data_IF_182222609970
#
_entry.id   IF_182222609970
#
_cell.length_a   1.000
_cell.length_b   1.000
_cell.length_c   1.000
_cell.angle_alpha   90.00
_cell.angle_beta   90.00
_cell.angle_gamma   90.00
#
_symmetry.space_group_name_H-M   'P 1'
#
loop_
_entity.id
_entity.type
_entity.pdbx_description
1 polymer ?
#
# COMPACT_ATOMS: atom_id res chain seq x y z
N UNK A 1 -33.75 -21.05 -3.86
CA UNK A 1 -34.79 -21.00 -3.17
C UNK A 1 -35.07 -22.65 -2.05
N UNK A 2 -33.98 -23.42 -2.62
CA UNK A 2 -33.38 -24.34 -1.50
C UNK A 2 -32.91 -24.38 -0.31
N UNK A 3 -31.75 -23.75 -0.44
CA UNK A 3 -30.77 -23.03 0.50
C UNK A 3 -31.50 -21.87 1.64
N UNK A 4 -32.39 -21.35 1.21
CA UNK A 4 -33.01 -20.56 2.14
C UNK A 4 -34.28 -21.48 3.47
N UNK A 5 -34.73 -22.37 2.42
CA UNK A 5 -35.70 -22.98 2.89
C UNK A 5 -34.70 -24.19 4.31
N UNK A 6 -33.64 -24.25 3.89
CA UNK A 6 -32.60 -25.25 4.51
C UNK A 6 -32.14 -24.36 5.97
N UNK A 7 -31.82 -22.85 5.70
CA UNK A 7 -31.55 -22.08 6.65
C UNK A 7 -32.43 -21.51 7.88
N UNK A 8 -33.75 -21.91 7.27
CA UNK A 8 -35.06 -21.54 8.20
C UNK A 8 -35.49 -22.96 9.18
N UNK A 9 -35.14 -23.61 8.69
CA UNK A 9 -35.48 -25.20 9.09
C UNK A 9 -34.66 -25.34 10.15
N UNK A 10 -33.10 -25.19 9.97
CA UNK A 10 -32.36 -25.25 11.04
C UNK A 10 -32.21 -23.96 12.23
N UNK A 11 -32.32 -22.89 11.63
CA UNK A 11 -32.48 -21.52 12.90
C UNK A 11 -33.80 -21.94 13.56
N UNK A 12 -35.14 -22.89 12.98
CA UNK A 12 -36.03 -23.19 13.55
C UNK A 12 -35.75 -24.24 15.13
N UNK A 13 -35.14 -25.43 14.66
CA UNK A 13 -34.62 -26.38 15.21
C UNK A 13 -33.83 -25.83 16.32
N UNK A 14 -32.52 -24.98 16.15
CA UNK A 14 -31.85 -24.56 17.24
C UNK A 14 -32.42 -23.85 18.11
N UNK A 15 -33.68 -22.86 17.54
CA UNK A 15 -34.65 -21.80 18.62
C UNK A 15 -35.12 -22.77 19.55
N UNK A 16 -35.71 -23.92 19.46
CA UNK A 16 -36.36 -24.91 20.24
C UNK A 16 -35.34 -25.72 21.11
N UNK A 17 -33.95 -25.72 20.83
CA UNK A 17 -33.36 -26.62 21.45
C UNK A 17 -32.91 -25.45 22.94
N UNK A 18 -32.47 -24.15 22.22
CA UNK A 18 -32.11 -22.96 23.40
C UNK A 18 -32.85 -22.88 24.44
N UNK A 19 -34.87 -23.15 23.56
CA UNK A 19 -35.81 -22.97 24.58
C UNK A 19 -35.92 -23.82 25.47
N UNK A 20 -35.46 -24.90 25.68
CA UNK A 20 -35.59 -26.53 25.98
C UNK A 20 -34.60 -26.37 27.53
N UNK A 21 -33.14 -25.52 26.75
CA UNK A 21 -31.69 -25.51 27.68
C UNK A 21 -32.13 -24.17 28.32
N UNK A 22 -32.79 -23.00 28.00
CA UNK A 22 -33.25 -22.14 29.08
C UNK A 22 -34.34 -22.45 30.45
N UNK A 23 -35.21 -23.04 29.37
CA UNK A 23 -35.96 -23.40 30.38
C UNK A 23 -35.29 -24.60 31.82
N UNK A 24 -34.63 -25.66 31.24
CA UNK A 24 -34.05 -26.62 32.10
C UNK A 24 -33.08 -25.21 32.90
N UNK A 25 -32.29 -24.39 32.62
CA UNK A 25 -32.06 -23.82 33.47
C UNK A 25 -32.45 -23.02 34.33
N UNK A 26 -33.90 -21.88 34.34
CA UNK A 26 -34.51 -21.71 34.46
C UNK A 26 -34.76 -22.27 35.79
N UNK A 27 -35.74 -23.75 35.93
CA UNK A 27 -36.72 -24.40 36.76
C UNK A 27 -35.61 -25.53 37.95
N UNK A 28 -34.39 -25.77 37.56
CA UNK A 28 -33.55 -26.15 38.04
C UNK A 28 -33.66 -28.37 37.45
N UNK A 29 -34.60 -28.12 36.22
CA UNK A 29 -34.64 -29.76 35.97
C UNK A 29 -33.94 -30.18 35.38
N UNK A 30 -33.77 -31.77 35.16
CA UNK A 30 -33.00 -31.93 34.26
C UNK A 30 -33.32 -32.82 32.67
N UNK A 31 -33.47 -32.05 32.00
CA UNK A 31 -33.62 -32.62 30.54
C UNK A 31 -32.25 -32.95 30.20
N UNK A 32 -32.57 -34.29 29.09
CA UNK A 32 -31.50 -34.77 28.37
C UNK A 32 -31.41 -33.67 27.07
N UNK A 33 -29.92 -33.97 26.92
CA UNK A 33 -30.01 -33.07 25.23
C UNK A 33 -28.48 -34.22 25.41
N UNK A 34 -28.40 -34.52 23.67
CA UNK A 34 -27.34 -35.28 23.26
C UNK A 34 -26.20 -34.36 22.35
N UNK A 35 -24.90 -35.03 22.43
CA UNK A 35 -23.84 -34.15 22.23
C UNK A 35 -24.09 -33.04 21.22
N UNK A 36 -24.42 -33.65 19.73
CA UNK A 36 -24.59 -32.63 18.79
C UNK A 36 -25.86 -31.21 19.40
N UNK A 37 -26.64 -31.61 19.80
CA UNK A 37 -27.36 -30.39 20.58
C UNK A 37 -27.11 -29.78 21.55
N UNK A 38 -26.18 -30.15 22.33
CA UNK A 38 -24.99 -29.37 23.24
C UNK A 38 -23.85 -28.70 21.91
N UNK A 39 -23.41 -29.12 21.71
CA UNK A 39 -22.25 -28.84 20.06
C UNK A 39 -23.25 -27.69 19.72
N UNK A 40 -24.16 -27.88 19.08
CA UNK A 40 -24.85 -26.73 18.50
C UNK A 40 -25.32 -25.11 19.07
N UNK A 41 -25.75 -25.51 20.72
CA UNK A 41 -26.32 -24.58 21.70
C UNK A 41 -24.82 -23.76 21.85
N UNK A 42 -23.57 -24.60 22.25
CA UNK A 42 -22.20 -23.65 22.26
C UNK A 42 -21.96 -23.01 20.94
N UNK A 43 -22.02 -23.23 19.88
CA UNK A 43 -22.31 -22.62 18.53
C UNK A 43 -22.77 -21.09 18.35
N UNK A 44 -23.99 -21.51 19.23
CA UNK A 44 -25.10 -20.49 18.69
C UNK A 44 -24.88 -19.39 19.81
N UNK A 45 -24.34 -19.82 21.12
CA UNK A 45 -24.25 -18.68 21.62
C UNK A 45 -22.62 -17.82 21.38
N UNK A 46 -22.07 -18.38 20.58
CA UNK A 46 -20.66 -18.29 20.59
C UNK A 46 -20.55 -16.82 19.17
N UNK A 47 -21.74 -17.85 18.67
CA UNK A 47 -21.96 -16.90 17.25
C UNK A 47 -22.50 -15.42 17.55
N UNK A 48 -23.92 -15.31 18.57
CA UNK A 48 -24.36 -14.49 18.96
C UNK A 48 -23.51 -13.42 20.02
N UNK A 49 -22.21 -14.23 20.20
CA UNK A 49 -21.38 -13.48 21.71
C UNK A 49 -21.77 -13.73 22.99
N UNK A 50 -22.47 -14.38 22.96
CA UNK A 50 -23.11 -14.99 24.71
C UNK A 50 -22.05 -15.74 25.03
N UNK A 51 -20.57 -15.21 25.01
CA UNK A 51 -19.31 -16.02 25.51
C UNK A 51 -20.09 -16.79 27.30
N UNK A 52 -20.45 -16.20 27.68
CA UNK A 52 -20.69 -16.75 29.25
C UNK A 52 -21.98 -17.84 28.91
N UNK A 53 -23.19 -17.56 28.23
CA UNK A 53 -24.04 -18.92 27.97
C UNK A 53 -23.36 -20.14 27.34
N UNK A 54 -22.70 -19.78 26.72
CA UNK A 54 -21.66 -20.57 25.40
C UNK A 54 -20.43 -21.36 26.65
N UNK A 55 -20.21 -20.90 27.51
CA UNK A 55 -19.20 -21.48 28.81
C UNK A 55 -20.05 -22.15 30.01
N UNK A 56 -21.42 -21.65 30.08
CA UNK A 56 -21.99 -22.43 31.19
C UNK A 56 -22.59 -24.12 30.46
N UNK A 57 -22.92 -23.69 29.11
CA UNK A 57 -23.51 -25.26 28.17
C UNK A 57 -22.66 -26.01 27.98
N UNK A 58 -21.33 -25.32 27.84
CA UNK A 58 -19.65 -26.50 27.57
C UNK A 58 -19.44 -27.06 29.31
N UNK A 59 -19.45 -26.18 30.04
CA UNK A 59 -19.51 -26.89 31.37
C UNK A 59 -20.51 -27.63 31.89
N UNK A 60 -21.64 -28.12 31.45
CA UNK A 60 -22.49 -29.00 31.30
C UNK A 60 -22.31 -30.03 30.60
N UNK A 61 -22.04 -29.84 29.29
CA UNK A 61 -21.37 -30.75 28.02
C UNK A 61 -20.67 -31.77 28.68
N UNK A 62 -19.24 -30.89 29.11
CA UNK A 62 -17.86 -31.59 29.85
C UNK A 62 -18.07 -33.13 31.22
N UNK A 63 -19.65 -32.39 31.98
CA UNK A 63 -19.72 -33.50 32.93
C UNK A 63 -20.73 -35.06 32.18
N UNK A 64 -21.49 -35.00 30.70
CA UNK A 64 -21.94 -35.88 30.27
C UNK A 64 -21.21 -36.42 29.57
N UNK A 65 -20.27 -35.88 28.87
CA UNK A 65 -19.23 -36.48 28.13
C UNK A 65 -17.85 -35.85 27.91
N UNK A 66 -17.06 -35.86 28.61
CA UNK A 66 -16.02 -36.13 29.55
C UNK A 66 -15.05 -36.29 28.23
N UNK A 67 -15.45 -37.38 27.33
CA UNK A 67 -14.66 -38.14 26.42
C UNK A 67 -14.51 -37.22 25.15
N UNK A 68 -15.43 -36.26 25.37
CA UNK A 68 -15.63 -35.78 23.61
C UNK A 68 -14.57 -35.18 23.41
N UNK A 69 -13.96 -35.14 22.32
CA UNK A 69 -12.75 -34.43 21.62
C UNK A 69 -13.38 -32.65 21.24
N UNK A 70 -14.26 -33.09 20.64
CA UNK A 70 -15.17 -32.02 20.18
C UNK A 70 -15.86 -30.69 20.84
N UNK A 71 -16.13 -31.43 22.32
CA UNK A 71 -16.30 -30.02 23.35
C UNK A 71 -14.86 -29.96 23.81
N UNK A 72 -13.65 -30.53 24.09
CA UNK A 72 -12.66 -30.08 24.63
C UNK A 72 -11.75 -29.38 23.88
N UNK A 73 -11.98 -29.17 22.42
CA UNK A 73 -11.60 -28.06 21.45
C UNK A 73 -12.15 -26.88 21.85
N UNK A 74 -13.50 -27.32 21.28
CA UNK A 74 -14.61 -25.74 22.18
C UNK A 74 -14.09 -24.95 23.42
N UNK A 75 -13.37 -25.71 24.50
CA UNK A 75 -12.93 -25.25 25.66
C UNK A 75 -11.69 -24.62 25.48
N UNK A 76 -10.85 -25.40 24.62
CA UNK A 76 -9.37 -24.94 24.42
C UNK A 76 -10.07 -23.10 23.65
N UNK A 77 -11.33 -22.97 22.84
CA UNK A 77 -11.14 -22.16 21.70
C UNK A 77 -11.81 -20.78 22.55
N UNK A 78 -12.42 -21.18 23.67
CA UNK A 78 -13.53 -20.69 24.57
C UNK A 78 -11.66 -20.09 25.94
N UNK A 79 -10.97 -20.78 25.86
CA UNK A 79 -9.98 -20.23 26.89
C UNK A 79 -9.18 -19.18 26.28
N UNK A 80 -8.95 -19.32 24.49
CA UNK A 80 -8.16 -18.44 23.84
C UNK A 80 -8.78 -17.03 24.01
N UNK A 81 -10.14 -17.19 23.67
CA UNK A 81 -10.96 -16.08 23.14
C UNK A 81 -11.04 -14.80 24.52
N UNK A 82 -10.62 -15.93 25.75
CA UNK A 82 -11.01 -15.24 27.09
C UNK A 82 -9.29 -14.73 27.55
N UNK A 83 -8.57 -14.54 26.35
CA UNK A 83 -6.95 -14.03 26.27
C UNK A 83 -6.42 -15.39 27.07
N UNK A 84 -6.34 -16.33 27.32
CA UNK A 84 -5.44 -17.78 27.90
C UNK A 84 -5.29 -18.52 26.90
N UNK A 85 -4.52 -18.23 26.07
CA UNK A 85 -3.69 -18.95 24.74
C UNK A 85 -2.95 -19.82 25.22
N UNK A 86 -2.05 -19.22 26.49
CA UNK A 86 -1.25 -20.10 26.68
C UNK A 86 -1.05 -21.65 27.23
N UNK A 87 -2.16 -21.55 27.94
CA UNK A 87 -2.81 -23.01 28.40
C UNK A 87 -3.55 -23.64 27.30
N UNK A 88 -4.55 -22.74 26.44
CA UNK A 88 -5.08 -23.68 25.07
C UNK A 88 -4.11 -24.40 24.01
N UNK A 89 -2.94 -23.62 23.85
CA UNK A 89 -2.33 -24.43 22.69
C UNK A 89 -1.20 -25.85 23.36
N UNK A 90 -1.04 -26.24 24.75
CA UNK A 90 -0.53 -27.69 25.05
C UNK A 90 -1.90 -28.28 25.62
N UNK A 91 -2.91 -27.68 25.52
CA UNK A 91 -4.43 -28.90 25.78
C UNK A 91 -4.57 -29.54 24.16
N UNK A 92 -4.62 -28.65 23.32
CA UNK A 92 -4.47 -29.14 21.96
C UNK A 92 -3.43 -29.77 21.34
N UNK A 93 -2.08 -29.62 21.84
CA UNK A 93 -1.71 -30.45 21.05
C UNK A 93 -1.41 -32.11 21.95
N UNK A 94 -2.15 -31.97 23.01
CA UNK A 94 -2.45 -33.47 24.04
C UNK A 94 -3.19 -34.35 22.97
N UNK A 95 -4.35 -33.38 23.02
CA UNK A 95 -5.42 -33.87 22.51
C UNK A 95 -4.86 -34.15 20.69
N UNK A 96 -4.46 -33.88 19.89
CA UNK A 96 -3.73 -34.15 18.70
C UNK A 96 -2.80 -35.51 18.85
N UNK A 97 -1.68 -35.42 20.15
CA UNK A 97 -1.05 -36.79 19.73
C UNK A 97 -2.56 -37.80 20.31
N UNK A 98 -3.51 -37.82 20.49
CA UNK A 98 -4.57 -38.87 20.55
C UNK A 98 -5.40 -38.96 18.92
N UNK A 99 -5.84 -37.92 18.41
CA UNK A 99 -6.44 -37.79 16.95
C UNK A 99 -4.96 -36.79 16.23
N UNK A 100 -4.54 -37.59 15.56
CA UNK A 100 -3.07 -36.62 14.90
C UNK A 100 -3.91 -36.26 13.59
N UNK A 101 -5.19 -36.82 12.95
CA UNK A 101 -5.77 -36.37 11.93
C UNK A 101 -6.66 -35.86 11.87
N UNK A 102 -6.88 -35.18 12.80
CA UNK A 102 -8.26 -34.45 13.57
C UNK A 102 -7.97 -32.48 12.73
N UNK A 103 -8.44 -32.81 11.84
CA UNK A 103 -8.36 -31.68 10.75
C UNK A 103 -9.12 -30.16 12.02
N UNK A 104 -9.96 -29.89 12.87
CA UNK A 104 -10.67 -28.96 13.38
C UNK A 104 -9.10 -28.69 14.61
N UNK A 105 -8.75 -29.75 15.45
CA UNK A 105 -7.39 -29.59 15.94
C UNK A 105 -6.29 -28.72 15.07
N UNK A 106 -5.79 -29.20 14.20
CA UNK A 106 -5.23 -28.20 13.41
C UNK A 106 -5.45 -26.98 13.03
N UNK A 107 -6.68 -26.90 12.62
CA UNK A 107 -6.94 -25.54 12.26
C UNK A 107 -7.07 -24.52 13.90
N UNK A 108 -7.13 -24.86 14.64
CA UNK A 108 -7.66 -24.44 15.87
C UNK A 108 -5.99 -23.92 16.66
N UNK A 109 -5.32 -24.89 16.27
CA UNK A 109 -3.95 -24.54 16.44
C UNK A 109 -3.20 -24.09 15.46
N UNK A 110 -3.39 -24.09 14.51
CA UNK A 110 -2.95 -22.74 13.88
C UNK A 110 -3.38 -21.37 13.57
N UNK A 111 -4.69 -21.22 13.98
CA UNK A 111 -5.38 -19.74 14.30
C UNK A 111 -4.73 -19.58 15.61
N UNK A 112 -4.35 -20.48 16.44
CA UNK A 112 -3.69 -19.80 17.77
C UNK A 112 -2.20 -19.57 17.55
N UNK A 113 -1.64 -20.12 17.21
CA UNK A 113 -0.57 -19.85 16.63
C UNK A 113 -0.50 -18.56 16.12
N UNK A 114 -1.39 -18.59 14.34
CA UNK A 114 -1.25 -17.10 14.12
C UNK A 114 -1.87 -15.83 15.24
N UNK A 115 -2.48 -15.68 16.17
CA UNK A 115 -2.80 -14.81 16.75
C UNK A 115 -1.34 -14.58 17.92
N UNK A 116 -0.21 -15.20 17.66
CA UNK A 116 0.38 -14.92 18.74
C UNK A 116 1.94 -14.98 18.16
N UNK A 117 1.67 -14.95 16.65
CA UNK A 117 2.53 -14.25 15.90
C UNK A 117 3.78 -15.61 15.33
N UNK A 118 3.26 -16.53 15.86
CA UNK A 118 3.86 -17.89 15.57
C UNK A 118 3.64 -18.38 13.99
N UNK A 119 4.06 -17.76 13.43
CA UNK A 119 3.53 -18.06 11.77
C UNK A 119 4.27 -19.16 10.96
N UNK A 120 5.15 -19.78 11.47
CA UNK A 120 5.76 -20.91 10.79
C UNK A 120 4.89 -22.04 11.24
N UNK A 121 4.66 -21.97 12.68
CA UNK A 121 3.74 -23.10 13.30
C UNK A 121 2.02 -23.08 12.56
N UNK A 122 1.70 -21.87 12.41
CA UNK A 122 0.34 -21.59 12.39
C UNK A 122 0.54 -22.16 11.07
N UNK A 123 1.44 -21.91 9.61
CA UNK A 123 1.51 -22.81 8.63
C UNK A 123 1.52 -24.23 8.17
N UNK A 124 2.08 -24.57 9.25
CA UNK A 124 2.26 -26.46 9.37
C UNK A 124 1.10 -26.49 9.75
N UNK A 125 0.25 -25.90 10.55
CA UNK A 125 -0.74 -27.14 11.15
C UNK A 125 -2.01 -26.21 10.16
N UNK A 126 -2.04 -25.20 9.29
CA UNK A 126 -2.93 -24.79 8.14
C UNK A 126 -2.81 -25.82 6.78
N UNK A 127 -1.56 -25.89 7.03
CA UNK A 127 -1.53 -27.32 5.71
C UNK A 127 -1.83 -28.70 5.93
N UNK A 128 -1.89 -28.40 6.95
CA UNK A 128 -2.11 -29.94 7.67
C UNK A 128 -3.88 -30.33 8.12
N UNK A 129 -4.52 -28.99 8.15
CA UNK A 129 -6.33 -28.93 8.20
C UNK A 129 -6.21 -28.85 6.40
N UNK A 130 -5.36 -28.21 5.65
CA UNK A 130 -5.97 -28.14 4.38
C UNK A 130 -6.08 -29.64 3.62
N UNK A 131 -4.83 -30.82 3.86
CA UNK A 131 -4.43 -32.02 3.51
C UNK A 131 -5.75 -32.52 4.17
N UNK A 132 -6.20 -32.61 5.53
CA UNK A 132 -6.88 -33.53 5.95
C UNK A 132 -8.72 -33.00 5.59
N UNK A 133 -8.73 -31.75 5.65
CA UNK A 133 -10.19 -31.20 5.76
C UNK A 133 -11.28 -31.37 4.87
N UNK A 134 -12.03 -31.21 4.72
CA UNK A 134 -13.44 -31.94 3.78
C UNK A 134 -13.11 -30.49 2.25
N UNK A 135 -13.89 -29.86 1.75
CA UNK A 135 -13.05 -29.17 0.53
C UNK A 135 -14.34 -27.48 0.77
N UNK A 136 -14.96 -27.86 1.54
CA UNK A 136 -15.60 -26.30 2.29
C UNK A 136 -15.22 -25.28 2.62
N UNK A 137 -13.78 -26.00 3.52
CA UNK A 137 -12.92 -24.73 4.23
C UNK A 137 -11.85 -24.62 3.33
N UNK A 138 -11.57 -25.17 2.28
CA UNK A 138 -10.22 -24.76 2.22
C UNK A 138 -9.68 -23.49 1.24
N UNK A 139 -11.35 -23.03 0.76
CA UNK A 139 -10.68 -21.34 0.40
C UNK A 139 -10.00 -20.40 1.60
N UNK A 140 -11.03 -20.84 2.42
CA UNK A 140 -10.24 -19.85 3.38
C UNK A 140 -8.53 -20.40 4.08
N UNK A 141 -8.57 -21.39 3.88
CA UNK A 141 -6.95 -21.83 4.40
C UNK A 141 -6.01 -21.94 3.24
N UNK A 142 -6.27 -21.50 2.26
CA UNK A 142 -5.10 -20.97 0.94
C UNK A 142 -4.96 -19.80 1.95
N UNK A 143 -6.03 -18.60 1.62
CA UNK A 143 -5.71 -17.22 1.93
C UNK A 143 -5.09 -17.03 3.29
N UNK A 144 -5.39 -18.14 4.28
CA UNK A 144 -4.75 -18.14 5.74
C UNK A 144 -3.27 -17.97 5.54
N UNK A 145 -3.21 -19.21 4.48
CA UNK A 145 -1.50 -19.96 4.54
C UNK A 145 -1.11 -18.75 4.03
N UNK A 146 -1.38 -17.84 3.20
CA UNK A 146 -0.80 -17.01 2.02
C UNK A 146 -0.44 -16.16 2.99
N UNK A 147 -1.37 -15.46 4.11
CA UNK A 147 -1.08 -14.31 4.76
C UNK A 147 -0.28 -14.30 5.87
N UNK A 148 -0.02 -15.51 6.37
CA UNK A 148 1.10 -16.24 7.10
C UNK A 148 2.21 -16.67 6.80
N UNK A 149 2.72 -16.42 5.45
CA UNK A 149 3.97 -16.66 4.37
C UNK A 149 3.97 -14.91 4.22
N UNK A 150 2.99 -14.35 4.25
CA UNK A 150 2.95 -12.70 4.00
C UNK A 150 4.04 -12.03 5.36
N UNK A 151 2.95 -12.37 6.39
CA UNK A 151 3.80 -11.68 7.72
C UNK A 151 4.84 -11.98 7.95
N UNK A 152 5.88 -13.34 7.36
CA UNK A 152 7.04 -13.85 6.99
C UNK A 152 7.82 -13.45 6.36
N UNK A 153 7.65 -12.70 5.34
CA UNK A 153 8.41 -12.23 3.88
C UNK A 153 8.46 -13.46 2.89
N UNK A 154 7.76 -14.06 2.89
CA UNK A 154 8.15 -15.30 1.85
C UNK A 154 6.52 -15.10 0.84
N UNK A 155 7.29 -14.14 0.07
CA UNK A 155 6.17 -13.37 -0.52
C UNK A 155 6.02 -14.83 -2.09
N UNK A 156 7.35 -15.09 -2.87
CA UNK A 156 6.82 -16.11 -3.53
C UNK A 156 6.21 -17.47 -3.18
N UNK A 157 6.20 -17.62 -1.70
CA UNK A 157 5.26 -18.59 -1.05
C UNK A 157 3.90 -18.66 -1.12
N UNK A 158 3.52 -17.27 -0.77
CA UNK A 158 2.14 -16.64 -1.01
C UNK A 158 1.66 -16.70 -2.42
N UNK A 159 2.11 -16.23 -3.32
CA UNK A 159 2.49 -16.06 -4.32
C UNK A 159 1.81 -17.67 -5.13
N UNK A 160 2.65 -18.53 -4.72
CA UNK A 160 2.42 -19.98 -4.78
C UNK A 160 0.70 -20.43 -4.41
N UNK A 161 1.02 -20.12 -3.12
CA UNK A 161 -0.37 -20.72 -2.82
C UNK A 161 -1.65 -20.40 -3.34
N UNK A 162 -1.62 -18.77 -3.38
CA UNK A 162 -2.94 -18.05 -3.96
C UNK A 162 -3.03 -18.50 -5.88
N UNK A 163 -2.19 -18.65 -6.30
CA UNK A 163 -1.91 -19.11 -7.20
C UNK A 163 -2.87 -20.96 -7.59
N UNK A 164 -2.69 -21.82 -6.71
CA UNK A 164 -3.15 -23.01 -6.17
C UNK A 164 -4.94 -23.15 -5.86
N UNK A 165 -5.03 -21.90 -4.75
CA UNK A 165 -6.55 -21.72 -4.73
C UNK A 165 -7.40 -20.79 -5.70
N UNK A 166 -6.60 -19.99 -6.18
CA UNK A 166 -7.38 -19.70 -7.70
C UNK A 166 -7.80 -20.88 -8.88
N UNK A 167 -6.64 -22.01 -8.90
CA UNK A 167 -6.90 -23.01 -10.19
C UNK A 167 -7.95 -24.28 -9.25
N UNK A 168 -8.12 -23.83 -7.68
CA UNK A 168 -9.61 -24.71 -7.62
C UNK A 168 -10.65 -24.06 -7.54
N UNK A 169 -10.61 -22.71 -6.99
CA UNK A 169 -11.79 -21.91 -7.29
C UNK A 169 -11.44 -20.46 -8.10
N UNK A 170 -11.58 -20.63 -9.49
CA UNK A 170 -11.15 -18.95 -10.15
C UNK A 170 -11.68 -17.68 -9.79
N UNK A 171 -13.33 -18.21 -9.03
CA UNK A 171 -13.85 -17.08 -8.73
C UNK A 171 -13.71 -16.58 -7.23
N UNK A 172 -12.54 -17.01 -6.74
CA UNK A 172 -12.22 -16.41 -5.60
C UNK A 172 -11.54 -15.12 -5.78
N UNK A 173 -12.33 -13.98 -5.23
CA UNK A 173 -12.19 -12.62 -5.00
C UNK A 173 -10.90 -12.32 -4.72
N UNK A 174 -10.68 -12.99 -3.13
CA UNK A 174 -9.87 -12.47 -2.02
C UNK A 174 -8.49 -13.00 -2.29
N UNK A 175 -8.53 -14.05 -2.88
CA UNK A 175 -7.50 -14.99 -3.71
C UNK A 175 -7.02 -13.89 -5.02
N UNK A 176 -7.74 -13.68 -5.56
CA UNK A 176 -7.14 -12.67 -6.44
C UNK A 176 -6.27 -11.30 -6.43
N UNK A 177 -7.05 -10.82 -5.32
CA UNK A 177 -6.99 -9.50 -4.72
C UNK A 177 -5.55 -9.71 -3.75
N UNK A 178 -5.74 -10.59 -2.56
CA UNK A 178 -3.92 -10.87 -2.17
C UNK A 178 -3.01 -11.33 -3.86
N UNK A 179 -3.59 -12.04 -4.46
CA UNK A 179 -2.30 -12.00 -5.38
C UNK A 179 -1.97 -11.36 -6.22
N UNK A 180 -2.58 -10.29 -6.68
CA UNK A 180 -2.25 -8.88 -6.74
C UNK A 180 -1.61 -8.05 -5.78
N UNK A 181 -1.26 -7.57 -4.49
CA UNK A 181 -0.65 -7.13 -3.45
C UNK A 181 0.24 -8.09 -3.28
N UNK A 182 0.57 -9.52 -3.32
CA UNK A 182 1.81 -10.20 -3.45
C UNK A 182 2.85 -9.94 -4.81
N UNK A 183 2.00 -9.43 -5.88
CA UNK A 183 3.03 -9.45 -6.92
C UNK A 183 3.65 -7.82 -6.65
N UNK A 184 2.62 -7.27 -6.64
CA UNK A 184 3.15 -5.13 -6.33
C UNK A 184 4.37 -4.94 -5.54
N UNK A 185 3.58 -5.89 -4.39
CA UNK A 185 4.74 -6.03 -3.27
C UNK A 185 6.37 -6.30 -3.50
N UNK A 186 6.21 -7.61 -4.18
CA UNK A 186 7.88 -7.70 -4.54
C UNK A 186 8.08 -7.10 -6.18
N UNK A 187 7.44 -6.62 -6.43
CA UNK A 187 7.97 -5.13 -7.72
C UNK A 187 7.50 -6.45 -9.10
N UNK A 188 7.27 -7.53 -9.01
CA UNK A 188 7.25 -8.17 -10.05
C UNK A 188 6.15 -8.53 -11.31
N UNK A 189 6.01 -6.89 -11.47
CA UNK A 189 5.01 -6.56 -12.03
C UNK A 189 4.63 -7.25 -13.55
N UNK A 190 6.00 -7.73 -14.34
CA UNK A 190 6.14 -8.53 -15.53
C UNK A 190 5.09 -9.67 -15.24
N UNK A 191 5.27 -10.59 -14.37
CA UNK A 191 5.12 -11.81 -13.91
C UNK A 191 3.65 -11.80 -13.69
N UNK A 192 3.28 -10.38 -12.93
CA UNK A 192 2.06 -10.59 -12.91
C UNK A 192 0.60 -9.89 -13.41
N UNK A 193 1.28 -8.92 -14.77
CA UNK A 193 0.86 -9.07 -16.09
C UNK A 193 0.27 -10.92 -16.51
N UNK A 194 1.87 -11.32 -16.85
CA UNK A 194 1.56 -12.84 -17.22
C UNK A 194 0.57 -13.85 -16.85
N UNK A 195 0.62 -13.54 -15.02
CA UNK A 195 -0.24 -14.44 -14.29
C UNK A 195 -2.13 -14.05 -14.92
N UNK A 196 -2.23 -12.78 -14.67
CA UNK A 196 -3.53 -11.97 -15.35
C UNK A 196 -4.02 -12.55 -16.50
N UNK A 197 -3.36 -11.65 -17.31
CA UNK A 197 -3.93 -12.56 -18.98
C UNK A 197 -3.72 -14.08 -18.90
N UNK A 198 -3.64 -15.48 -18.56
CA UNK A 198 -3.61 -16.51 -18.15
C UNK A 198 -5.22 -16.87 -17.06
N UNK A 199 -4.98 -15.77 -16.29
CA UNK A 199 -6.38 -15.64 -15.96
C UNK A 199 -7.39 -15.26 -16.19
N UNK A 200 -7.84 -14.03 -17.13
CA UNK A 200 -8.98 -14.17 -18.04
C UNK A 200 -9.28 -14.70 -19.38
N UNK A 201 -7.33 -15.01 -19.84
CA UNK A 201 -7.69 -16.74 -21.22
C UNK A 201 -9.29 -17.72 -20.43
N UNK A 202 -9.36 -17.85 -19.19
CA UNK A 202 -9.62 -18.42 -18.64
C UNK A 202 -11.04 -18.51 -17.80
N UNK A 203 -11.10 -17.01 -17.78
CA UNK A 203 -12.27 -16.52 -17.35
C UNK A 203 -11.99 -14.98 -17.81
N UNK A 204 -12.77 -15.04 -18.83
CA UNK A 204 -12.91 -13.46 -19.46
C UNK A 204 -14.03 -12.91 -18.97
N UNK A 205 -15.16 -13.34 -18.04
CA UNK A 205 -16.29 -12.69 -17.27
C UNK A 205 -15.38 -11.87 -15.68
N UNK A 206 -14.82 -12.09 -15.54
CA UNK A 206 -14.02 -12.03 -14.15
C UNK A 206 -13.62 -10.10 -14.21
N UNK A 207 -14.43 -9.13 -13.45
CA UNK A 207 -14.35 -8.13 -13.49
C UNK A 207 -13.00 -7.48 -12.72
N UNK A 208 -12.83 -8.77 -11.40
CA UNK A 208 -11.81 -8.06 -11.08
C UNK A 208 -10.21 -8.75 -11.64
N UNK A 209 -10.73 -9.90 -12.30
CA UNK A 209 -9.15 -10.48 -13.03
C UNK A 209 -9.18 -9.09 -14.22
N UNK A 210 -9.77 -8.29 -14.35
CA UNK A 210 -9.52 -6.97 -15.36
C UNK A 210 -8.80 -6.59 -14.62
N UNK A 211 -9.31 -5.78 -13.63
CA UNK A 211 -8.86 -4.59 -13.04
C UNK A 211 -7.43 -4.99 -12.38
N UNK A 212 -7.20 -5.71 -11.89
CA UNK A 212 -5.70 -6.67 -11.43
C UNK A 212 -4.80 -6.74 -12.41
N UNK A 213 -5.15 -6.98 -13.95
CA UNK A 213 -4.73 -7.00 -15.16
C UNK A 213 -4.44 -5.37 -15.68
N UNK A 214 -4.89 -4.61 -15.37
CA UNK A 214 -5.39 -3.01 -15.65
C UNK A 214 -4.05 -2.55 -14.10
N UNK A 215 -4.27 -2.63 -13.33
CA UNK A 215 -3.01 -2.30 -12.21
C UNK A 215 -1.87 -3.13 -12.65
N UNK A 216 -1.47 -4.42 -12.99
CA UNK A 216 -0.04 -4.63 -13.10
C UNK A 216 0.60 -4.12 -14.45
N UNK A 217 -0.80 -3.48 -15.74
CA UNK A 217 -0.16 -3.08 -16.58
C UNK A 217 0.50 -1.63 -16.55
N UNK A 218 -0.42 -0.80 -15.94
CA UNK A 218 0.26 0.31 -15.41
C UNK A 218 1.03 0.76 -14.52
N UNK A 219 1.78 -0.50 -13.82
CA UNK A 219 2.80 -0.32 -12.98
C UNK A 219 3.98 -1.06 -13.94
N UNK A 220 4.11 -1.34 -15.40
CA UNK A 220 5.17 -1.45 -16.13
C UNK A 220 5.14 -0.55 -16.97
N UNK A 221 3.93 0.55 -16.89
CA UNK A 221 4.24 1.81 -17.45
C UNK A 221 3.30 1.68 -19.01
N UNK A 222 2.55 0.64 -18.98
CA UNK A 222 1.91 0.37 -20.20
C UNK A 222 0.52 0.84 -20.13
N UNK A 223 0.07 2.37 -20.04
CA UNK A 223 -0.82 2.89 -19.69
C UNK A 223 -2.49 2.61 -20.47
N UNK A 224 -1.71 2.25 -22.12
CA UNK A 224 -2.78 1.98 -23.03
C UNK A 224 -3.73 0.95 -22.86
N UNK A 225 -2.73 0.25 -22.53
CA UNK A 225 -3.37 -1.98 -22.38
C UNK A 225 -3.72 -1.79 -20.89
N UNK A 226 -3.40 -1.05 -19.87
CA UNK A 226 -4.12 -0.73 -18.58
C UNK A 226 -5.47 0.29 -18.84
N UNK A 227 -5.63 0.85 -19.50
CA UNK A 227 -6.82 1.43 -20.13
C UNK A 227 -8.10 0.59 -20.93
N UNK A 228 -7.50 -0.20 -21.54
CA UNK A 228 -8.36 -1.27 -22.24
C UNK A 228 -8.93 -2.17 -21.61
N UNK A 229 -7.66 -2.17 -20.33
CA UNK A 229 -7.88 -3.67 -19.52
C UNK A 229 -9.49 -3.09 -18.36
N UNK A 230 -8.87 -1.78 -17.86
CA UNK A 230 -10.55 -1.44 -16.80
C UNK A 230 -11.37 -1.09 -17.70
N UNK A 231 -11.52 -0.41 -18.97
CA UNK A 231 -12.72 -0.50 -19.86
C UNK A 231 -13.44 -1.85 -20.07
N UNK A 232 -12.83 -3.20 -19.96
CA UNK A 232 -13.35 -4.61 -20.14
C UNK A 232 -13.89 -4.57 -18.67
N UNK A 233 -13.16 -4.46 -17.43
CA UNK A 233 -13.75 -4.64 -16.19
C UNK A 233 -15.06 -3.50 -16.05
N UNK A 234 -14.96 -2.72 -16.25
CA UNK A 234 -16.55 -1.78 -16.56
C UNK A 234 -17.54 -1.87 -17.71
N UNK A 235 -17.08 -3.12 -18.75
CA UNK A 235 -18.22 -3.57 -19.41
C UNK A 235 -18.80 -4.54 -18.72
N UNK A 236 -18.16 -5.53 -17.98
CA UNK A 236 -18.46 -6.44 -16.84
C UNK A 236 -19.17 -5.85 -15.81
N UNK A 237 -18.93 -5.26 -15.23
CA UNK A 237 -19.97 -4.33 -14.09
C UNK A 237 -19.26 -2.88 -14.41
N UNK A 238 -20.38 -2.14 -14.54
CA UNK A 238 -20.67 -0.64 -14.91
C UNK A 238 -20.87 0.24 -13.66
N UNK A 239 -20.41 -0.40 -12.42
CA UNK A 239 -20.66 -0.04 -10.80
C UNK A 239 -19.40 0.00 -10.84
N UNK A 240 -18.62 -0.90 -11.36
CA UNK A 240 -17.28 -1.01 -10.25
C UNK A 240 -16.51 0.58 -10.49
N UNK A 241 -16.42 1.15 -9.32
CA UNK A 241 -15.95 2.81 -9.19
C UNK A 241 -14.56 2.63 -9.12
N UNK A 242 -13.85 1.18 -8.62
CA UNK A 242 -12.40 1.33 -8.62
C UNK A 242 -11.98 1.35 -9.90
N UNK A 243 -12.36 0.26 -10.62
CA UNK A 243 -11.84 0.55 -12.01
C UNK A 243 -11.95 2.02 -13.17
N UNK A 244 -13.32 2.35 -12.67
CA UNK A 244 -12.98 4.06 -13.12
C UNK A 244 -11.81 5.20 -13.12
N UNK A 245 -11.55 4.45 -11.56
CA UNK A 245 -10.73 5.61 -11.27
C UNK A 245 -9.73 5.59 -11.30
N UNK A 246 -8.85 4.03 -11.25
CA UNK A 246 -7.93 3.64 -12.13
C UNK A 246 -7.58 4.11 -13.37
N UNK A 247 -8.82 4.09 -14.48
CA UNK A 247 -8.54 4.46 -15.47
C UNK A 247 -8.33 5.42 -15.80
N UNK A 248 -9.09 6.09 -15.18
CA UNK A 248 -8.85 7.92 -14.70
C UNK A 248 -7.23 8.26 -14.17
N UNK A 249 -6.75 7.32 -13.41
CA UNK A 249 -5.43 7.90 -12.91
C UNK A 249 -4.38 7.09 -14.13
N UNK A 250 -4.85 6.28 -15.02
CA UNK A 250 -4.01 6.02 -16.32
C UNK A 250 -4.07 6.99 -16.75
N UNK A 251 -5.31 7.35 -17.86
CA UNK A 251 -5.67 8.20 -18.65
C UNK A 251 -4.51 9.90 -18.43
N UNK A 252 -4.37 10.02 -16.90
CA UNK A 252 -3.83 11.00 -16.80
C UNK A 252 -2.06 10.91 -16.89
N UNK A 253 -1.91 9.87 -16.32
CA UNK A 253 -0.90 9.51 -16.98
C UNK A 253 -0.47 9.30 -18.46
N UNK A 254 -1.09 9.34 -18.98
CA UNK A 254 -0.81 9.22 -20.42
C UNK A 254 -1.40 10.50 -21.36
N UNK A 255 -1.67 11.67 -20.15
CA UNK A 255 -1.93 12.58 -20.66
C UNK A 255 -3.46 13.03 -21.37
N UNK A 256 -4.28 12.12 -21.43
CA UNK A 256 -5.47 12.33 -21.56
C UNK A 256 -6.45 12.47 -20.70
N UNK A 257 -6.01 13.99 -20.06
CA UNK A 257 -6.74 14.83 -19.15
C UNK A 257 -8.18 15.18 -19.64
N UNK A 258 -8.49 14.68 -20.84
CA UNK A 258 -9.90 14.90 -20.91
C UNK A 258 -10.59 14.05 -20.48
N UNK A 259 -10.26 12.72 -20.88
CA UNK A 259 -10.78 11.53 -20.82
C UNK A 259 -10.71 10.86 -19.49
N UNK A 260 -9.94 11.65 -18.53
CA UNK A 260 -9.80 11.26 -17.38
C UNK A 260 -10.75 12.27 -16.40
N UNK A 261 -10.89 13.30 -16.87
CA UNK A 261 -11.84 14.43 -15.86
C UNK A 261 -13.20 13.79 -15.97
N UNK A 262 -13.64 13.04 -17.36
CA UNK A 262 -14.91 12.40 -17.68
C UNK A 262 -15.00 11.32 -16.64
N UNK A 263 -14.22 10.20 -16.58
CA UNK A 263 -14.10 9.36 -15.64
C UNK A 263 -14.39 9.90 -14.00
N UNK A 264 -13.58 10.79 -14.19
CA UNK A 264 -13.55 11.14 -12.39
C UNK A 264 -15.06 11.83 -12.12
N UNK A 265 -15.81 12.54 -13.03
CA UNK A 265 -16.98 13.16 -13.00
C UNK A 265 -17.96 11.57 -12.82
N UNK A 266 -17.75 10.75 -13.22
CA UNK A 266 -18.45 9.48 -13.51
C UNK A 266 -18.75 9.32 -12.37
N UNK A 267 -17.61 9.33 -11.24
CA UNK A 267 -17.06 8.38 -10.39
C UNK A 267 -17.73 9.16 -9.32
N UNK A 268 -17.55 11.01 -9.41
CA UNK A 268 -18.83 11.06 -8.58
C UNK A 268 -20.13 10.90 -8.40
N UNK A 269 -20.65 10.30 -9.71
CA UNK A 269 -21.64 10.42 -9.51
C UNK A 269 -22.74 9.06 -9.08
N UNK A 270 -21.41 8.57 -9.05
CA UNK A 270 -21.08 6.57 -8.46
C UNK A 270 -21.52 6.50 -7.20
N UNK A 271 -20.28 7.20 -6.23
CA UNK A 271 -19.95 7.36 -5.45
C UNK A 271 -20.23 8.94 -4.42
N UNK A 272 -20.14 8.34 -3.37
CA UNK A 272 -20.19 9.95 -2.52
C UNK A 272 -18.70 10.97 -2.65
N UNK A 273 -18.83 12.19 -3.31
CA UNK A 273 -17.40 12.83 -3.94
C UNK A 273 -16.52 12.63 -2.56
N UNK A 274 -15.29 12.57 -3.14
CA UNK A 274 -14.25 12.52 -1.81
C UNK A 274 -12.98 13.89 -2.54
N UNK A 275 -12.37 13.98 -1.16
CA UNK A 275 -11.19 15.29 -1.39
C UNK A 275 -10.46 15.17 -2.68
N UNK A 276 -9.56 13.83 -2.60
CA UNK A 276 -8.93 13.19 -3.30
C UNK A 276 -9.50 13.28 -4.88
N UNK A 277 -10.58 13.04 -4.73
CA UNK A 277 -11.24 12.94 -6.56
C UNK A 277 -10.80 14.25 -7.09
N UNK A 278 -11.55 15.13 -6.41
CA UNK A 278 -11.37 16.70 -6.46
C UNK A 278 -10.07 17.20 -7.10
N UNK A 279 -9.20 16.93 -5.91
CA UNK A 279 -7.62 17.50 -6.36
C UNK A 279 -7.38 16.92 -7.69
N UNK A 280 -7.24 15.48 -7.75
CA UNK A 280 -7.09 14.71 -9.24
C UNK A 280 -7.64 15.30 -10.34
N UNK A 281 -8.72 15.72 -10.08
CA UNK A 281 -9.52 17.10 -10.97
C UNK A 281 -8.59 18.51 -11.11
N UNK A 282 -8.33 18.77 -10.20
CA UNK A 282 -7.58 19.80 -10.17
C UNK A 282 -6.22 19.83 -10.71
N UNK A 283 -5.60 18.45 -10.57
CA UNK A 283 -4.28 18.18 -11.24
C UNK A 283 -4.26 18.39 -12.87
N UNK A 284 -5.48 17.26 -13.29
CA UNK A 284 -5.92 17.78 -14.47
C UNK A 284 -5.81 18.89 -15.55
N UNK A 285 -6.68 19.71 -14.80
CA UNK A 285 -7.22 21.16 -15.04
C UNK A 285 -6.05 21.86 -15.29
N UNK A 286 -4.60 21.79 -13.81
CA UNK A 286 -3.78 22.67 -14.15
C UNK A 286 -2.77 22.37 -15.26
N UNK A 287 -2.49 20.79 -15.16
CA UNK A 287 -1.83 20.38 -16.37
C UNK A 287 -1.80 20.88 -17.75
N UNK A 288 -3.52 20.77 -17.91
CA UNK A 288 -4.34 21.80 -19.40
C UNK A 288 -3.87 23.18 -19.03
N UNK A 289 -3.33 23.99 -18.47
CA UNK A 289 -3.05 25.23 -18.12
C UNK A 289 -4.40 26.18 -17.88
N UNK A 290 -5.44 25.17 -17.23
CA UNK A 290 -6.52 26.16 -17.27
C UNK A 290 -6.51 26.10 -15.30
N UNK A 291 -6.17 27.28 -15.08
CA UNK A 291 -5.78 27.71 -13.37
C UNK A 291 -6.99 28.10 -12.54
N UNK A 292 -7.62 28.03 -13.43
CA UNK A 292 -9.17 28.78 -12.60
C UNK A 292 -9.87 27.89 -12.30
N UNK A 293 -10.31 26.85 -13.15
CA UNK A 293 -10.80 25.77 -13.18
C UNK A 293 -10.00 24.80 -12.07
N UNK A 294 -8.44 24.97 -11.79
CA UNK A 294 -7.76 24.12 -11.26
C UNK A 294 -7.88 24.22 -9.72
N UNK A 295 -8.44 25.55 -9.73
CA UNK A 295 -8.63 26.57 -7.89
C UNK A 295 -9.72 26.03 -7.46
N UNK A 296 -10.99 25.65 -8.70
CA UNK A 296 -12.28 25.55 -8.16
C UNK A 296 -12.54 24.38 -7.83
N UNK A 297 -11.73 23.51 -8.08
CA UNK A 297 -11.77 22.37 -7.75
C UNK A 297 -10.91 21.34 -6.97
N UNK A 298 -9.49 22.33 -6.60
CA UNK A 298 -9.25 22.22 -5.07
C UNK A 298 -9.37 22.99 -4.12
N UNK A 299 -10.45 24.12 -4.37
CA UNK A 299 -11.40 24.57 -3.37
C UNK A 299 -12.92 23.44 -3.30
N UNK A 300 -13.14 22.87 -4.01
CA UNK A 300 -14.47 21.69 -3.76
C UNK A 300 -13.70 20.73 -2.82
N UNK A 301 -12.33 20.50 -3.06
CA UNK A 301 -11.57 19.76 -2.10
C UNK A 301 -11.42 20.00 -0.99
N UNK A 302 -11.23 21.13 -0.32
CA UNK A 302 -11.43 21.78 0.90
C UNK A 302 -12.81 22.28 1.47
N UNK A 303 -13.64 21.78 0.35
CA UNK A 303 -15.18 21.86 1.00
C UNK A 303 -15.56 20.56 1.25
N UNK A 304 -15.25 19.66 1.07
CA UNK A 304 -15.42 18.47 1.81
C UNK A 304 -14.25 18.23 3.11
N UNK A 305 -13.18 18.59 2.80
CA UNK A 305 -12.16 18.22 3.79
C UNK A 305 -11.21 19.80 3.75
N UNK A 306 -10.99 20.30 4.99
CA UNK A 306 -10.79 21.64 4.87
C UNK A 306 -8.91 21.83 5.43
N UNK A 307 -8.60 20.65 6.04
CA UNK A 307 -7.43 20.28 6.30
C UNK A 307 -6.64 18.66 4.90
N UNK A 308 -7.06 18.65 4.29
CA UNK A 308 -6.89 17.86 2.74
C UNK A 308 -5.40 18.42 2.44
N UNK A 309 -4.43 18.18 2.64
CA UNK A 309 -3.10 18.98 2.74
C UNK A 309 -2.79 19.02 1.02
N UNK A 310 -3.00 17.93 0.11
CA UNK A 310 -2.82 18.06 -1.20
C UNK A 310 -3.62 19.29 -2.01
N UNK A 311 -4.78 19.52 -1.53
CA UNK A 311 -5.32 20.51 -2.50
C UNK A 311 -4.67 21.87 -1.90
N UNK A 312 -4.19 22.06 -0.94
CA UNK A 312 -3.61 23.02 -0.43
C UNK A 312 -2.24 23.10 -1.31
N UNK A 313 -1.61 22.25 -1.28
CA UNK A 313 -0.17 21.98 -2.52
C UNK A 313 -0.96 22.92 -3.81
N UNK A 314 -2.07 21.98 -4.33
CA UNK A 314 -2.43 22.12 -5.87
C UNK A 314 -2.89 24.15 -5.49
N UNK A 315 -3.23 24.62 -4.77
CA UNK A 315 -3.79 25.79 -4.91
C UNK A 315 -2.03 26.91 -4.48
N UNK A 316 -1.40 26.13 -4.21
CA UNK A 316 0.26 26.60 -3.63
C UNK A 316 0.85 26.82 -5.02
N UNK A 317 0.74 25.54 -6.19
CA UNK A 317 1.49 25.22 -7.24
C UNK A 317 0.60 26.37 -8.05
N UNK A 318 -0.80 25.79 -8.32
CA UNK A 318 -1.68 27.40 -9.34
C UNK A 318 -1.14 28.53 -9.05
N UNK A 319 -1.06 29.32 -7.66
CA UNK A 319 -0.77 30.64 -7.37
C UNK A 319 0.78 31.09 -7.54
N UNK A 320 1.78 29.92 -7.87
CA UNK A 320 3.18 29.70 -8.17
C UNK A 320 2.96 30.22 -9.82
N UNK A 321 2.52 29.47 -10.55
CA UNK A 321 2.46 29.59 -11.98
C UNK A 321 1.70 30.96 -12.01
N UNK A 322 1.11 31.46 -11.49
CA UNK A 322 0.16 33.10 -11.39
C UNK A 322 1.34 33.95 -11.42
N UNK A 323 2.59 33.12 -10.38
CA UNK A 323 3.78 34.10 -10.24
C UNK A 323 2.90 35.05 -8.47
N UNK A 324 2.21 34.64 -7.82
CA UNK A 324 1.02 34.90 -6.73
C UNK A 324 1.97 34.41 -5.61
N UNK A 325 3.58 34.78 -5.44
CA UNK A 325 4.09 34.57 -4.48
C UNK A 325 4.10 34.17 -2.72
N UNK A 326 3.17 34.98 -2.87
CA UNK A 326 3.19 35.14 -0.99
C UNK A 326 1.35 34.27 -0.82
N UNK A 327 0.65 34.33 -2.30
CA UNK A 327 -0.21 33.24 -1.97
C UNK A 327 0.20 31.55 -2.06
N UNK A 328 1.17 31.31 -2.66
CA UNK A 328 2.01 29.92 -3.09
C UNK A 328 2.51 29.41 -1.44
N UNK A 329 3.63 30.79 -1.09
CA UNK A 329 4.15 30.74 0.39
C UNK A 329 2.93 30.14 1.05
N UNK A 330 1.69 30.66 1.02
CA UNK A 330 0.96 30.57 2.72
C UNK A 330 0.27 29.22 2.14
N UNK A 331 -0.37 29.03 0.74
CA UNK A 331 -0.48 27.17 0.91
C UNK A 331 0.24 26.23 1.13
N UNK A 332 1.57 26.40 0.78
CA UNK A 332 2.91 25.60 1.19
C UNK A 332 2.63 25.12 2.72
N UNK A 333 2.74 26.76 3.02
CA UNK A 333 2.91 26.38 4.80
C UNK A 333 1.92 25.57 5.46
N UNK A 334 0.80 25.99 4.58
CA UNK A 334 -0.55 25.48 5.63
C UNK A 334 -0.34 23.82 5.60
N UNK A 335 0.22 23.48 4.20
CA UNK A 335 0.42 22.11 3.53
C UNK A 335 1.23 21.22 4.41
N UNK A 336 2.37 21.97 4.83
CA UNK A 336 3.31 21.42 5.39
C UNK A 336 2.94 21.42 7.35
N UNK A 337 2.06 22.28 7.83
CA UNK A 337 1.43 22.41 8.57
C UNK A 337 0.45 21.03 9.03
N UNK A 338 -0.05 20.46 8.31
CA UNK A 338 -0.74 19.24 8.10
C UNK A 338 -0.40 17.89 7.97
N UNK A 339 1.03 18.00 7.47
CA UNK A 339 1.76 17.13 7.17
C UNK A 339 3.40 17.32 7.54
N UNK A 340 3.58 18.11 8.69
CA UNK A 340 5.07 18.14 8.89
C UNK A 340 6.12 16.63 8.53
N UNK A 341 6.42 15.93 8.46
CA UNK A 341 6.72 14.72 8.01
C UNK A 341 6.69 14.38 6.41
N UNK A 342 5.80 15.13 6.08
CA UNK A 342 6.11 14.61 4.72
C UNK A 342 6.95 15.59 3.36
N UNK A 343 8.43 15.09 2.91
CA UNK A 343 9.43 16.08 2.66
C UNK A 343 9.15 16.62 1.58
N UNK A 344 7.97 16.22 0.74
CA UNK A 344 7.69 16.72 -0.51
C UNK A 344 7.38 17.96 -0.30
N UNK A 345 6.42 18.46 0.75
CA UNK A 345 5.81 20.04 1.34
C UNK A 345 7.43 20.55 1.88
N UNK A 346 8.28 19.92 1.86
CA UNK A 346 9.04 21.14 2.65
C UNK A 346 10.09 20.88 1.03
N UNK A 347 10.30 20.52 0.34
CA UNK A 347 10.82 20.75 -0.70
C UNK A 347 9.96 21.64 -1.57
N UNK A 348 8.36 21.78 -1.74
CA UNK A 348 7.94 22.79 -2.02
C UNK A 348 7.99 24.29 -1.83
N UNK A 349 8.08 24.12 -0.12
CA UNK A 349 7.97 25.52 0.55
C UNK A 349 9.27 26.05 0.15
N UNK A 350 10.32 25.57 0.85
CA UNK A 350 11.80 25.96 0.41
C UNK A 350 12.24 26.19 -0.94
N UNK A 351 11.53 25.22 -1.83
CA UNK A 351 11.42 25.87 -3.10
C UNK A 351 11.15 27.64 -3.77
N UNK A 352 10.19 27.76 -2.56
CA UNK A 352 9.55 28.77 -3.44
C UNK A 352 10.15 29.81 -2.33
N UNK A 353 10.56 29.65 -1.23
CA UNK A 353 11.18 30.39 -0.20
C UNK A 353 12.23 30.98 -0.87
N UNK A 354 12.95 30.36 -1.80
CA UNK A 354 14.35 30.36 -2.49
C UNK A 354 14.09 31.49 -3.75
N UNK A 355 12.58 31.16 -4.64
CA UNK A 355 12.57 32.40 -5.24
C UNK A 355 12.10 33.58 -4.85
N UNK A 356 11.77 33.57 -3.71
CA UNK A 356 11.81 35.34 -3.53
C UNK A 356 13.00 35.23 -2.61
N UNK A 357 14.21 34.50 -2.63
CA UNK A 357 15.68 35.00 -2.15
C UNK A 357 15.23 35.24 -0.87
N UNK A 358 14.54 34.25 0.06
CA UNK A 358 14.31 34.14 1.29
C UNK A 358 15.52 32.75 1.73
N UNK A 359 16.55 32.81 1.47
CA UNK A 359 17.50 31.96 1.32
C UNK A 359 17.79 31.64 2.96
N UNK A 360 17.77 32.05 4.30
CA UNK A 360 17.97 31.65 4.97
C UNK A 360 16.61 30.91 5.84
N UNK A 361 15.45 30.97 5.27
CA UNK A 361 14.22 30.28 5.85
C UNK A 361 14.68 29.04 5.31
N UNK A 362 14.81 28.99 3.53
CA UNK A 362 14.92 27.97 2.78
C UNK A 362 15.80 26.84 3.05
N UNK A 363 16.92 27.78 3.70
CA UNK A 363 17.66 26.57 4.16
C UNK A 363 17.48 25.89 5.55
N UNK A 364 16.74 26.52 6.73
CA UNK A 364 16.06 25.73 7.52
C UNK A 364 15.38 24.95 7.14
N UNK A 365 14.52 25.14 6.07
CA UNK A 365 12.89 24.31 5.56
C UNK A 365 13.91 22.98 4.85
N UNK A 366 14.92 23.35 4.36
CA UNK A 366 15.51 21.86 3.65
C UNK A 366 16.53 21.40 4.70
N UNK A 367 17.22 21.59 5.55
CA UNK A 367 17.71 21.21 6.99
C UNK A 367 16.57 20.27 7.97
N UNK A 368 15.42 20.56 7.74
CA UNK A 368 14.05 20.01 8.47
C UNK A 368 14.38 18.50 7.50
N UNK A 369 13.70 18.71 6.04
CA UNK A 369 13.70 17.74 5.02
C UNK A 369 15.12 16.67 5.58
N UNK A 370 16.17 17.39 5.58
CA UNK A 370 17.12 16.36 5.37
C UNK A 370 17.56 15.32 7.09
N UNK A 371 16.79 16.16 8.00
CA UNK A 371 16.36 15.47 9.28
C UNK A 371 15.59 13.82 8.96
N UNK A 372 14.41 14.46 8.35
CA UNK A 372 13.66 13.58 8.26
C UNK A 372 13.75 12.12 7.40
N UNK A 373 14.84 12.64 6.31
CA UNK A 373 15.29 12.36 5.08
C UNK A 373 16.71 12.46 4.95
N UNK A 374 18.07 11.77 5.47
CA UNK A 374 19.25 12.16 5.44
C UNK A 374 19.89 11.24 4.50
N UNK A 375 19.27 10.47 3.43
CA UNK A 375 19.76 10.07 2.36
C UNK A 375 19.20 10.56 1.11
N UNK A 376 18.21 11.51 1.21
CA UNK A 376 17.49 11.98 -0.08
C UNK A 376 18.63 12.50 -1.20
N UNK A 377 18.78 12.40 -1.85
CA UNK A 377 19.77 13.56 -2.94
C UNK A 377 19.01 14.99 -3.25
N UNK A 378 17.80 14.54 -3.70
CA UNK A 378 16.81 15.86 -3.95
C UNK A 378 16.84 17.28 -2.72
N UNK A 379 16.91 16.29 -2.02
CA UNK A 379 16.67 17.43 -0.70
C UNK A 379 18.41 18.02 -0.60
N UNK A 380 19.19 17.53 -0.77
CA UNK A 380 20.53 17.95 -0.91
C UNK A 380 21.09 19.12 -2.32
N UNK A 381 20.07 18.76 -3.25
CA UNK A 381 20.63 19.09 -4.46
C UNK A 381 19.74 20.66 -4.26
N UNK A 382 18.45 20.84 -3.46
CA UNK A 382 17.67 21.64 -3.56
C UNK A 382 18.45 22.70 -2.82
N UNK A 383 18.89 22.35 -1.15
CA UNK A 383 19.81 23.38 -0.28
C UNK A 383 21.02 23.35 -0.71
N UNK A 384 21.78 23.29 -1.19
CA UNK A 384 22.94 22.98 -2.12
C UNK A 384 22.58 24.56 -3.25
N UNK A 385 21.87 24.62 -3.90
CA UNK A 385 21.44 25.39 -4.97
C UNK A 385 20.60 26.60 -4.09
N UNK A 386 19.91 26.29 -2.56
CA UNK A 386 19.71 27.53 -2.39
C UNK A 386 20.92 28.33 -1.77
N UNK A 387 22.02 27.52 -0.74
CA UNK A 387 23.25 28.10 -0.75
C UNK A 387 23.87 28.88 -1.63
N UNK A 388 24.25 27.57 -3.11
CA UNK A 388 24.90 28.96 -4.43
C UNK A 388 24.51 30.22 -4.76
N UNK A 389 23.15 30.15 -4.95
CA UNK A 389 22.55 31.24 -5.06
C UNK A 389 22.56 32.45 -4.07
N UNK A 390 22.81 31.97 -2.69
CA UNK A 390 23.10 33.03 -1.75
C UNK A 390 24.84 33.09 -1.31
N UNK A 391 25.57 32.80 -2.73
CA UNK A 391 26.53 33.07 -2.75
C UNK A 391 27.40 32.05 -1.53
N UNK A 392 26.76 31.54 -0.66
CA UNK A 392 27.30 30.74 0.58
C UNK A 392 28.35 29.35 0.05
N UNK A 393 29.47 29.23 -0.86
CA UNK A 393 29.62 28.31 -1.52
C UNK A 393 30.60 27.49 -0.53
N UNK A 394 31.65 28.00 0.16
CA UNK A 394 31.91 27.19 1.01
C UNK A 394 31.20 25.90 2.27
N UNK A 395 29.79 26.69 2.51
CA UNK A 395 28.52 26.24 3.06
C UNK A 395 28.12 24.66 2.62
N UNK A 396 27.73 25.21 0.75
CA UNK A 396 27.59 24.32 -0.25
C UNK A 396 28.73 22.93 -0.48
N UNK A 397 29.72 23.29 -0.56
CA UNK A 397 30.76 22.23 -0.31
C UNK A 397 31.01 21.44 0.81
N UNK A 398 30.74 22.29 2.20
CA UNK A 398 30.36 21.13 3.10
C UNK A 398 28.84 20.17 2.86
N UNK A 399 27.89 20.86 2.74
CA UNK A 399 26.66 20.17 2.40
C UNK A 399 26.99 19.10 1.41
N UNK A 400 27.60 19.35 0.52
CA UNK A 400 27.90 18.03 -0.65
C UNK A 400 29.38 17.19 -0.05
N UNK A 401 29.98 17.33 0.68
CA UNK A 401 30.38 16.40 1.46
C UNK A 401 29.85 15.52 2.50
N UNK A 402 28.98 15.97 3.20
CA UNK A 402 27.97 14.93 3.95
C UNK A 402 26.55 14.31 2.68
N UNK A 403 26.35 14.39 1.51
CA UNK A 403 25.78 13.43 0.54
C UNK A 403 26.35 12.27 0.74
N UNK A 404 25.62 10.96 0.64
CA UNK A 404 25.82 9.50 1.08
C UNK A 404 27.21 9.34 -0.03
N UNK A 405 28.01 8.42 0.85
CA UNK A 405 28.73 7.94 -0.49
C UNK A 405 28.59 6.95 -1.63
N UNK A 406 27.20 6.97 -2.09
CA UNK A 406 27.18 6.18 -2.92
C UNK A 406 26.81 6.83 -4.06
N UNK A 407 26.12 7.97 -3.48
CA UNK A 407 25.53 9.11 -4.04
C UNK A 407 26.92 10.34 -4.14
N UNK A 408 27.51 10.48 -4.46
CA UNK A 408 28.85 11.24 -4.28
C UNK A 408 29.71 11.23 -5.54
N UNK A 409 29.16 10.03 -6.23
CA UNK A 409 29.58 10.04 -8.09
C UNK A 409 28.65 10.57 -9.28
N UNK A 410 27.39 11.19 -8.67
CA UNK A 410 26.37 11.06 -9.14
C UNK A 410 26.68 12.60 -9.69
N UNK A 411 26.66 12.99 -10.94
CA UNK A 411 26.73 14.13 -12.30
C UNK A 411 26.64 15.32 -11.71
N UNK A 412 25.29 15.43 -11.06
CA UNK A 412 24.69 16.68 -10.23
C UNK A 412 25.48 16.92 -9.26
N UNK A 413 26.09 15.79 -8.38
CA UNK A 413 26.81 16.01 -7.28
C UNK A 413 28.24 16.76 -7.70
N UNK A 414 28.79 16.05 -8.68
CA UNK A 414 29.98 16.68 -9.03
C UNK A 414 29.92 18.14 -9.68
N UNK A 415 28.69 18.37 -10.25
CA UNK A 415 28.40 19.67 -11.14
C UNK A 415 28.34 20.50 -10.40
N UNK A 416 27.66 20.35 -9.15
CA UNK A 416 27.37 21.28 -7.70
C UNK A 416 28.60 21.72 -7.36
N UNK A 417 29.55 20.83 -6.98
CA UNK A 417 30.64 20.77 -6.51
C UNK A 417 31.99 21.83 -7.04
N UNK A 418 31.73 21.05 -8.51
CA UNK A 418 32.83 21.92 -9.41
C UNK A 418 31.99 23.60 -9.63
N UNK A 419 30.83 23.84 -9.35
CA UNK A 419 30.39 25.15 -9.61
C UNK A 419 30.92 25.89 -8.29
N UNK A 420 30.84 25.49 -6.97
CA UNK A 420 30.82 26.20 -5.72
C UNK A 420 32.71 26.17 -5.93
N UNK A 421 33.83 25.13 -6.04
CA UNK A 421 34.61 25.49 -6.52
C UNK A 421 35.45 26.41 -7.24
N UNK A 422 34.52 26.76 -8.73
CA UNK A 422 35.01 27.98 -9.44
C UNK A 422 35.00 28.79 -8.68
N UNK A 423 33.34 28.90 -8.32
CA UNK A 423 32.66 30.13 -7.40
C UNK A 423 33.42 31.10 -6.46
N UNK A 424 34.40 30.18 -5.79
CA UNK A 424 35.44 30.48 -4.90
C UNK A 424 36.65 30.70 -5.54
N UNK A 425 36.95 30.70 -6.76
CA UNK A 425 38.13 30.86 -7.43
C UNK A 425 39.25 29.64 -7.61
N UNK A 426 38.67 28.35 -6.74
CA UNK A 426 39.56 27.25 -7.00
C UNK A 426 39.44 26.81 -7.86
N UNK A 427 40.15 27.39 -8.99
CA UNK A 427 39.93 26.68 -10.51
C UNK A 427 40.79 25.61 -11.01
N UNK A 428 41.98 25.54 -10.25
CA UNK A 428 42.62 23.96 -10.25
C UNK A 428 41.75 23.23 -10.01
N UNK A 429 41.46 23.22 -8.38
CA UNK A 429 40.29 22.09 -7.91
C UNK A 429 39.39 21.88 -8.60
N UNK A 430 38.78 22.97 -9.27
CA UNK A 430 37.46 22.53 -10.35
C UNK A 430 37.60 21.83 -11.07
N UNK A 431 39.17 22.12 -12.07
CA UNK A 431 38.77 21.55 -13.12
C UNK A 431 39.59 20.14 -12.96
N UNK A 432 40.54 19.87 -11.79
CA UNK A 432 40.84 18.28 -11.65
C UNK A 432 39.64 17.49 -11.12
N UNK A 433 38.46 18.24 -10.46
CA UNK A 433 37.53 17.47 -9.94
C UNK A 433 36.80 16.82 -11.53
N UNK A 434 36.52 18.03 -12.26
CA UNK A 434 35.93 17.27 -13.66
C UNK A 434 37.03 16.46 -14.34
N UNK A 435 38.19 16.86 -14.53
CA UNK A 435 38.61 16.01 -15.40
C UNK A 435 38.88 14.04 -14.67
N UNK A 436 38.88 13.91 -13.64
CA UNK A 436 38.58 12.61 -12.79
C UNK A 436 37.01 12.49 -12.99
N UNK A 437 36.30 13.10 -13.55
CA UNK A 437 34.95 12.74 -13.27
C UNK A 437 34.44 11.73 -14.61
N UNK A 438 35.16 12.92 -15.69
CA UNK A 438 35.54 12.47 -17.09
C UNK A 438 35.88 11.46 -17.68
N UNK A 439 36.11 10.24 -16.62
CA UNK A 439 36.25 8.94 -17.16
C UNK A 439 35.67 7.91 -16.66
N UNK A 440 34.53 8.44 -15.55
CA UNK A 440 33.24 7.49 -15.76
C UNK A 440 32.30 8.37 -16.01
N UNK A 441 31.85 9.47 -16.20
CA UNK A 441 31.00 10.49 -16.65
C UNK A 441 31.32 10.92 -18.16
N UNK A 442 31.01 10.57 -18.94
CA UNK A 442 31.18 11.03 -20.02
C UNK A 442 30.48 12.53 -20.57
N UNK A 443 29.14 12.11 -19.98
CA UNK A 443 28.43 13.77 -20.69
C UNK A 443 28.17 14.31 -19.53
N UNK A 444 29.43 14.42 -18.37
CA UNK A 444 29.87 15.47 -17.12
C UNK A 444 29.34 17.24 -17.77
N UNK A 445 30.13 17.39 -19.04
CA UNK A 445 30.71 18.56 -19.80
C UNK A 445 28.65 19.20 -20.05
N UNK A 446 28.10 18.33 -20.84
CA UNK A 446 26.68 18.91 -20.87
C UNK A 446 25.94 19.18 -19.57
N UNK A 447 25.84 18.43 -18.98
CA UNK A 447 25.06 18.60 -17.55
C UNK A 447 25.95 19.64 -16.67
N UNK A 448 27.03 20.03 -16.36
CA UNK A 448 27.66 21.47 -16.06
C UNK A 448 27.44 22.39 -17.18
N UNK A 449 27.21 22.55 -18.26
CA UNK A 449 26.83 23.60 -19.23
C UNK A 449 25.56 24.04 -19.26
N UNK A 450 24.30 23.05 -18.63
CA UNK A 450 23.09 23.40 -18.69
C UNK A 450 23.49 23.92 -16.90
N UNK A 451 23.67 23.55 -15.88
CA UNK A 451 23.65 23.49 -14.71
C UNK A 451 23.95 25.21 -14.71
N UNK A 452 25.45 25.76 -15.24
CA UNK A 452 26.10 26.49 -15.37
C UNK A 452 26.88 27.25 -16.52
N UNK A 453 25.76 27.99 -17.12
CA UNK A 453 25.76 28.53 -18.66
C UNK A 453 27.58 29.43 -18.79
N UNK A 454 27.45 30.10 -17.53
CA UNK A 454 29.10 30.90 -18.06
C UNK A 454 30.18 30.06 -18.20
N UNK A 455 30.20 29.06 -17.88
CA UNK A 455 31.28 28.43 -17.96
C UNK A 455 31.64 28.02 -19.20
N UNK A 456 30.71 28.05 -20.06
CA UNK A 456 30.88 27.74 -21.66
C UNK A 456 32.11 28.70 -22.52
N UNK A 457 32.20 30.02 -21.69
CA UNK A 457 33.35 31.24 -22.05
C UNK A 457 34.56 30.86 -21.37
N UNK A 458 34.76 29.62 -20.89
CA UNK A 458 35.70 29.65 -20.01
C UNK A 458 36.60 28.63 -20.96
N UNK A 459 37.92 29.10 -21.87
CA UNK A 459 38.40 28.53 -22.78
C UNK A 459 39.45 26.98 -22.29
N UNK A 460 39.63 26.75 -20.85
CA UNK A 460 39.85 25.31 -19.93
C UNK A 460 39.10 24.60 -20.22
N UNK A 461 37.35 24.93 -20.08
CA UNK A 461 36.35 24.12 -20.06
C UNK A 461 36.24 23.69 -21.66
N UNK A 462 36.48 24.66 -22.42
CA UNK A 462 35.72 23.81 -24.20
C UNK A 462 36.98 23.38 -24.59
N UNK A 463 38.52 23.45 -24.22
CA UNK A 463 39.59 22.11 -24.61
C UNK A 463 38.73 20.96 -24.08
N UNK A 464 38.49 20.34 -22.77
CA UNK A 464 37.99 19.45 -22.20
C UNK A 464 36.68 19.02 -22.97
N UNK A 465 35.95 19.54 -23.42
CA UNK A 465 34.39 19.33 -24.12
C UNK A 465 35.09 18.83 -25.24
N UNK A 466 36.22 19.23 -25.93
CA UNK A 466 36.41 18.84 -27.53
C UNK A 466 37.49 17.64 -27.18
N UNK A 467 37.92 17.85 -26.10
CA UNK A 467 39.10 16.30 -25.46
C UNK A 467 37.74 15.01 -25.16
N UNK A 468 36.96 15.07 -24.77
CA UNK A 468 36.29 14.18 -24.41
C UNK A 468 35.08 14.18 -25.80
N UNK A 469 34.72 14.71 -26.61
CA UNK A 469 34.08 14.45 -27.69
C UNK A 469 35.13 13.21 -28.72
N UNK A 470 36.68 13.48 -28.55
CA UNK A 470 37.38 12.87 -29.63
C UNK A 470 37.59 11.59 -28.97
N UNK A 471 37.85 11.05 -28.01
CA UNK A 471 37.67 9.92 -27.23
C UNK A 471 36.39 9.08 -27.23
N UNK A 472 34.76 9.89 -27.45
CA UNK A 472 33.63 8.74 -27.63
C UNK A 472 33.89 8.51 -29.35
#
# INVERSE_FOLDING_TARGET
MHVFVFKQQAAYEIAGIVDRYEAMVASDATTFFDLMELEALIEHYLHNGRHRQAKQVLQYAAKLYPESVSLQIREAQLMAGSGNVKNAIPRLRTLLSFEPSNDEIHLTLATLYSQTAQHREAIHHYRKALELGDRFFREDLFIDIALEYENIGHWDRAISILEEALKENPSNETALHELGFCYETVGRHSDSVTAFNAFIDAHPYSCPGWYNLGNALQRIGDFTAAIDAYEYALVIDEEFSPALLQKAAALTMSEDYTRALECYRESILMDAPQSNTYTLMGECMERMGKLNEASDYYYCALELDGDFADAHVGLGVVAEMRQDWPASLKFFEKAMELEPTNVEYHLLLGGILRKIAMHDEAALIYGNALRLEPDNLEVYMDAVANLQEDNRHDEALTLLHNVPEVSRVDPIVLCRSFISLYALGRQQSAFALLDASLAHTPDICATLAGLFPPIEEDPAFGTRVLNASKAQ
#
